data_IF_985900328369
#
_entry.id   IF_985900328369
#
_cell.length_a   1.000
_cell.length_b   1.000
_cell.length_c   1.000
_cell.angle_alpha   90.00
_cell.angle_beta   90.00
_cell.angle_gamma   90.00
#
_symmetry.space_group_name_H-M   'P 1'
#
loop_
_entity.id
_entity.type
_entity.pdbx_description
1 polymer ?
#
# COMPACT_ATOMS: atom_id res chain seq x y z
N UNK A 1 -5.27 20.60 -29.21
CA UNK A 1 -5.92 21.89 -27.87
C UNK A 1 -4.79 21.05 -26.95
N UNK A 2 -3.95 21.12 -26.14
CA UNK A 2 -3.49 20.87 -24.59
C UNK A 2 -4.73 21.18 -23.76
N UNK A 3 -5.60 19.65 -23.53
CA UNK A 3 -6.61 19.79 -22.81
C UNK A 3 -6.25 18.90 -21.61
N UNK A 4 -6.61 19.55 -20.33
CA UNK A 4 -6.03 18.41 -19.25
C UNK A 4 -7.04 18.31 -18.52
N UNK A 5 -7.45 17.71 -17.59
CA UNK A 5 -8.34 17.30 -16.37
C UNK A 5 -7.80 17.50 -15.48
N UNK A 6 -8.70 18.17 -14.30
CA UNK A 6 -9.05 18.75 -13.11
C UNK A 6 -10.23 17.47 -12.43
N UNK A 7 -9.39 16.22 -11.82
CA UNK A 7 -10.12 15.58 -10.75
C UNK A 7 -10.20 15.41 -9.25
N UNK A 8 -10.98 16.52 -8.44
CA UNK A 8 -11.44 16.48 -6.98
C UNK A 8 -11.25 14.84 -6.08
N UNK A 9 -11.17 14.70 -5.26
CA UNK A 9 -11.44 13.56 -4.44
C UNK A 9 -12.71 13.57 -4.23
N UNK A 10 -13.44 14.31 -4.57
CA UNK A 10 -14.79 13.76 -4.94
C UNK A 10 -15.55 13.46 -5.87
N UNK A 11 -14.60 13.83 -7.09
CA UNK A 11 -15.01 12.98 -8.41
C UNK A 11 -14.36 11.47 -8.36
N UNK A 12 -12.86 11.14 -7.59
CA UNK A 12 -12.36 10.41 -7.83
C UNK A 12 -13.23 9.09 -7.12
N UNK A 13 -13.65 9.45 -6.04
CA UNK A 13 -14.59 8.42 -4.84
C UNK A 13 -15.69 8.03 -5.73
N UNK A 14 -16.27 8.16 -7.05
CA UNK A 14 -17.01 7.86 -7.96
C UNK A 14 -16.73 7.02 -8.95
N UNK A 15 -15.42 7.25 -9.02
CA UNK A 15 -14.95 6.26 -10.07
C UNK A 15 -13.92 5.39 -9.56
N UNK A 16 -13.14 5.57 -8.84
CA UNK A 16 -12.31 4.58 -8.30
C UNK A 16 -12.90 4.25 -6.56
N UNK A 17 -13.01 3.15 -6.48
CA UNK A 17 -13.35 2.00 -5.13
C UNK A 17 -12.09 1.14 -5.07
N UNK A 18 -12.18 0.21 -3.70
CA UNK A 18 -11.18 -0.49 -3.62
C UNK A 18 -12.42 -1.91 -3.87
N UNK A 19 -11.93 -2.36 -5.01
CA UNK A 19 -12.74 -3.49 -5.80
C UNK A 19 -11.65 -4.56 -6.07
N UNK A 20 -12.59 -5.57 -7.05
CA UNK A 20 -11.54 -6.66 -7.47
C UNK A 20 -10.93 -5.93 -9.06
N UNK A 21 -11.33 -5.00 -9.36
CA UNK A 21 -11.05 -4.41 -10.54
C UNK A 21 -10.07 -3.05 -10.18
N UNK A 22 -9.26 -2.59 -9.10
CA UNK A 22 -8.43 -2.20 -8.40
C UNK A 22 -7.43 -3.43 -8.25
N UNK A 23 -7.93 -4.20 -7.02
CA UNK A 23 -7.15 -5.11 -6.88
C UNK A 23 -5.62 -5.79 -8.31
N UNK A 24 -6.77 -6.25 -9.22
CA UNK A 24 -6.20 -6.66 -10.71
C UNK A 24 -5.03 -5.54 -11.47
N UNK A 25 -5.87 -4.52 -11.08
CA UNK A 25 -5.09 -3.25 -11.79
C UNK A 25 -3.53 -3.39 -10.74
N UNK A 26 -3.67 -2.97 -9.89
CA UNK A 26 -2.58 -3.20 -8.65
C UNK A 26 -1.48 -4.60 -9.23
N UNK A 27 -2.21 -5.73 -9.65
CA UNK A 27 -1.87 -7.00 -9.73
C UNK A 27 -0.99 -6.63 -11.20
N UNK A 28 -1.55 -6.03 -11.88
CA UNK A 28 -0.93 -5.97 -13.47
C UNK A 28 0.56 -4.69 -13.39
N UNK A 29 0.42 -4.09 -12.25
CA UNK A 29 1.46 -3.01 -12.48
C UNK A 29 2.62 -4.11 -11.25
N UNK A 30 2.21 -4.83 -10.51
CA UNK A 30 3.47 -6.45 -10.18
C UNK A 30 3.83 -6.99 -11.23
N UNK A 31 3.10 -7.13 -11.92
CA UNK A 31 3.61 -8.35 -13.48
C UNK A 31 4.34 -7.27 -14.53
N UNK A 32 3.97 -6.12 -14.66
CA UNK A 32 5.02 -5.10 -15.36
C UNK A 32 6.27 -5.13 -14.68
N UNK A 33 6.13 -5.01 -13.59
CA UNK A 33 7.35 -4.48 -12.40
C UNK A 33 8.66 -5.56 -12.85
N UNK A 34 7.91 -6.98 -12.61
CA UNK A 34 9.23 -8.04 -12.81
C UNK A 34 9.30 -8.48 -14.50
N UNK A 35 8.18 -7.85 -15.67
CA UNK A 35 8.26 -8.02 -17.19
C UNK A 35 9.62 -7.46 -17.75
N UNK A 36 10.36 -6.51 -16.96
CA UNK A 36 11.43 -5.50 -17.18
C UNK A 36 10.78 -4.66 -17.91
N UNK A 37 12.03 -3.83 -18.19
CA UNK A 37 11.77 -2.46 -18.80
C UNK A 37 11.15 -1.08 -18.17
N UNK A 38 10.76 -1.54 -17.24
CA UNK A 38 10.15 -0.65 -16.22
C UNK A 38 11.18 0.44 -15.57
N UNK A 39 11.18 1.62 -16.49
CA UNK A 39 11.93 2.91 -15.43
C UNK A 39 11.53 3.54 -14.29
N UNK A 40 12.02 2.86 -12.93
CA UNK A 40 11.33 3.58 -11.75
C UNK A 40 12.61 4.16 -11.25
N UNK A 41 12.51 5.16 -11.18
CA UNK A 41 13.77 5.73 -10.32
C UNK A 41 13.18 6.37 -8.54
N UNK A 42 14.93 6.46 -7.59
CA UNK A 42 14.73 5.97 -6.53
C UNK A 42 13.82 7.29 -5.60
N UNK A 43 13.21 7.12 -4.75
CA UNK A 43 12.10 7.77 -4.06
C UNK A 43 12.85 8.75 -3.87
N UNK A 44 12.45 10.41 -3.94
CA UNK A 44 12.93 11.39 -3.70
C UNK A 44 11.89 12.03 -2.63
N UNK A 45 12.89 11.99 -1.40
CA UNK A 45 12.63 12.64 -0.13
C UNK A 45 12.84 13.36 0.28
N UNK A 46 11.55 14.80 0.79
CA UNK A 46 12.43 15.73 1.33
C UNK A 46 11.44 15.97 3.05
N UNK A 47 12.60 16.06 3.81
CA UNK A 47 12.15 16.42 5.32
C UNK A 47 12.19 17.70 5.92
N UNK A 48 10.85 18.04 6.57
CA UNK A 48 10.64 19.34 6.91
C UNK A 48 10.83 19.50 8.08
N UNK A 49 11.63 19.52 9.23
CA UNK A 49 11.54 18.91 10.47
C UNK A 49 11.53 19.58 11.24
N UNK A 50 11.42 21.41 10.49
CA UNK A 50 10.57 22.23 11.72
C UNK A 50 9.21 22.42 11.90
N UNK A 51 8.67 21.52 10.90
CA UNK A 51 6.99 21.16 10.59
C UNK A 51 6.75 19.85 11.27
N UNK A 52 7.43 18.80 11.57
CA UNK A 52 7.20 17.88 11.81
C UNK A 52 6.54 17.17 10.44
N UNK A 53 7.18 17.58 9.17
CA UNK A 53 6.75 17.89 7.90
C UNK A 53 7.80 16.43 6.78
N UNK A 54 7.06 16.12 5.90
CA UNK A 54 7.61 15.25 4.99
C UNK A 54 7.32 15.25 3.68
N UNK A 55 8.10 15.23 2.74
CA UNK A 55 7.05 14.88 1.59
C UNK A 55 8.10 13.73 0.36
N UNK A 56 6.98 13.22 0.35
CA UNK A 56 7.35 11.81 -1.00
C UNK A 56 7.24 11.85 -2.15
N UNK A 57 8.17 11.54 -3.30
CA UNK A 57 7.83 12.00 -4.46
C UNK A 57 8.26 10.57 -5.19
N UNK A 58 6.92 9.81 -6.26
CA UNK A 58 7.23 8.50 -6.54
C UNK A 58 6.95 8.77 -7.83
N UNK A 59 7.15 7.80 -9.09
CA UNK A 59 6.72 7.64 -10.42
C UNK A 59 7.53 6.81 -10.97
N UNK A 60 6.87 5.82 -11.90
CA UNK A 60 7.64 4.94 -12.95
C UNK A 60 6.57 5.02 -14.21
N UNK A 61 7.59 4.90 -15.26
CA UNK A 61 7.66 4.53 -16.76
C UNK A 61 7.25 2.91 -16.52
N UNK A 62 6.15 2.52 -17.25
CA UNK A 62 5.37 1.46 -17.46
C UNK A 62 5.41 0.99 -18.84
N UNK A 63 6.59 -0.01 -19.60
CA UNK A 63 6.59 0.30 -21.27
C UNK A 63 4.83 -0.21 -21.87
N UNK A 64 4.64 0.14 -22.84
CA UNK A 64 3.55 -0.11 -23.59
C UNK A 64 2.30 0.59 -22.87
N UNK A 65 2.01 1.45 -22.00
CA UNK A 65 1.25 2.19 -21.55
C UNK A 65 2.07 4.02 -22.02
N UNK A 66 0.51 4.48 -22.56
CA UNK A 66 0.66 5.47 -23.01
C UNK A 66 0.56 7.06 -22.24
N UNK A 67 0.93 7.00 -20.95
CA UNK A 67 1.00 7.43 -19.44
C UNK A 67 1.68 6.93 -18.41
N UNK A 68 2.16 8.09 -17.69
CA UNK A 68 3.28 8.13 -16.44
C UNK A 68 2.68 8.71 -15.49
N UNK A 69 2.23 8.43 -14.19
CA UNK A 69 1.94 9.54 -13.23
C UNK A 69 3.13 9.95 -12.20
N UNK A 70 3.43 11.19 -11.61
CA UNK A 70 3.82 12.06 -10.61
C UNK A 70 3.60 11.54 -9.26
N UNK A 71 3.25 10.89 -8.53
CA UNK A 71 2.75 11.24 -6.97
C UNK A 71 3.25 12.04 -6.07
N UNK A 72 2.77 13.45 -5.93
CA UNK A 72 3.63 13.86 -3.95
C UNK A 72 2.34 13.94 -3.61
N UNK A 73 3.56 13.34 -2.24
CA UNK A 73 2.75 12.62 -0.78
C UNK A 73 3.25 12.90 -0.05
N UNK A 74 2.57 14.81 0.50
CA UNK A 74 2.92 15.17 1.86
C UNK A 74 2.52 14.26 3.01
N UNK A 75 2.90 14.32 4.11
CA UNK A 75 3.32 13.90 5.47
C UNK A 75 3.40 14.91 6.27
N UNK A 76 2.83 15.89 7.26
CA UNK A 76 2.80 16.98 8.09
C UNK A 76 1.90 16.66 9.53
N UNK A 77 2.94 15.63 10.11
CA UNK A 77 2.00 14.86 11.72
C UNK A 77 1.76 15.94 12.75
N UNK A 78 1.52 17.59 12.71
CA UNK A 78 0.96 18.44 13.60
C UNK A 78 -0.14 18.70 13.02
N UNK A 79 -0.77 18.75 12.13
CA UNK A 79 -1.65 19.21 10.97
C UNK A 79 -2.81 18.91 11.72
N UNK A 80 -2.93 17.31 12.89
CA UNK A 80 -4.44 17.29 13.46
C UNK A 80 -4.81 19.09 14.44
N UNK A 81 -3.55 19.13 15.02
CA UNK A 81 -3.48 19.95 16.19
C UNK A 81 -4.25 21.35 15.82
N UNK A 82 -4.48 21.42 14.28
CA UNK A 82 -4.74 22.64 13.63
C UNK A 82 -6.48 22.48 12.84
N UNK A 83 -6.14 21.11 13.09
CA UNK A 83 -7.95 20.22 12.58
C UNK A 83 -7.31 20.11 11.17
N UNK A 84 -6.15 20.23 10.57
CA UNK A 84 -5.87 19.35 9.14
C UNK A 84 -5.43 17.68 9.16
N UNK A 85 -5.69 17.05 8.39
CA UNK A 85 -5.17 16.19 8.07
C UNK A 85 -3.72 15.80 8.39
N UNK A 86 -3.21 14.64 8.70
CA UNK A 86 -1.87 14.71 8.71
C UNK A 86 -1.23 14.14 7.42
N UNK A 87 -2.26 13.80 6.23
CA UNK A 87 -1.66 13.08 5.32
C UNK A 87 -2.31 13.92 3.80
N UNK A 88 -2.17 14.06 3.00
CA UNK A 88 -2.31 15.06 1.96
C UNK A 88 -1.87 14.38 0.83
N UNK A 89 -2.17 14.40 -0.85
CA UNK A 89 -1.47 14.13 -1.55
C UNK A 89 -1.88 14.56 -3.14
N UNK A 90 -1.51 14.34 -3.82
CA UNK A 90 -2.24 14.73 -5.31
C UNK A 90 -1.29 13.69 -6.66
N UNK A 91 -1.70 12.89 -7.43
CA UNK A 91 -1.06 13.05 -8.47
C UNK A 91 -1.26 13.58 -10.07
N UNK A 92 -0.06 14.01 -10.89
CA UNK A 92 -0.24 14.33 -11.78
C UNK A 92 -0.23 13.43 -13.05
N UNK A 93 -0.69 13.16 -13.70
CA UNK A 93 -0.76 12.05 -15.06
C UNK A 93 -0.08 12.83 -16.57
N UNK A 94 1.17 12.14 -17.09
CA UNK A 94 1.66 12.97 -18.14
C UNK A 94 1.42 11.76 -19.33
N UNK A 95 1.61 12.48 -20.61
CA UNK A 95 1.30 11.50 -21.30
C UNK A 95 2.79 11.14 -21.89
N UNK A 96 3.34 9.54 -22.16
CA UNK A 96 4.36 9.05 -22.25
C UNK A 96 4.91 9.62 -23.51
N UNK A 97 4.18 9.78 -24.41
CA UNK A 97 4.71 10.41 -25.89
C UNK A 97 4.83 11.41 -26.23
N UNK A 98 4.36 12.53 -25.51
CA UNK A 98 4.69 14.32 -25.45
C UNK A 98 5.25 14.84 -23.66
N UNK A 99 4.73 14.10 -22.73
CA UNK A 99 5.36 14.94 -21.66
C UNK A 99 4.27 15.72 -21.25
N UNK A 100 3.39 16.13 -22.11
CA UNK A 100 2.17 16.94 -21.71
C UNK A 100 1.14 16.84 -20.38
N UNK A 101 0.65 17.14 -19.78
CA UNK A 101 -0.33 16.85 -18.65
C UNK A 101 -1.91 16.86 -19.04
N UNK A 102 -2.18 15.70 -18.89
CA UNK A 102 -3.25 14.80 -18.94
C UNK A 102 -4.17 14.86 -18.15
N UNK A 103 -3.94 15.03 -16.96
CA UNK A 103 -4.96 14.86 -16.05
C UNK A 103 -3.86 15.27 -14.20
N UNK A 104 -4.56 16.25 -14.00
CA UNK A 104 -4.14 16.56 -12.06
C UNK A 104 -5.20 15.59 -11.24
N UNK A 105 -4.76 15.25 -10.52
CA UNK A 105 -5.72 14.27 -9.58
C UNK A 105 -5.39 14.88 -8.16
N UNK A 106 -6.51 15.46 -7.63
CA UNK A 106 -6.46 16.47 -6.58
C UNK A 106 -6.69 15.15 -5.66
N UNK A 107 -6.49 14.46 -5.22
CA UNK A 107 -6.87 12.82 -4.44
C UNK A 107 -6.90 12.90 -3.18
N UNK A 108 -6.74 13.66 -2.67
CA UNK A 108 -5.53 14.08 -1.09
C UNK A 108 -5.30 12.75 -0.45
N UNK A 109 -4.67 11.87 -1.28
CA UNK A 109 -4.11 10.80 -1.22
C UNK A 109 -5.21 9.13 -1.32
N UNK A 110 -6.50 9.76 -1.63
CA UNK A 110 -7.68 8.75 -1.91
C UNK A 110 -7.12 7.46 -2.21
N UNK A 111 -6.01 7.75 -3.56
CA UNK A 111 -5.36 6.56 -4.92
C UNK A 111 -4.29 6.07 -3.88
N UNK A 112 -3.84 7.03 -3.30
CA UNK A 112 -2.78 6.01 -2.14
C UNK A 112 -3.36 5.13 -1.44
N UNK A 113 -4.31 5.39 -0.89
CA UNK A 113 -4.89 4.77 0.25
C UNK A 113 -5.40 3.15 -0.31
N UNK A 114 -6.18 3.04 -1.22
CA UNK A 114 -6.95 2.42 -2.36
C UNK A 114 -5.78 1.59 -2.75
N UNK A 115 -4.60 1.95 -3.80
CA UNK A 115 -3.64 0.92 -4.23
C UNK A 115 -2.73 0.51 -3.41
N UNK A 116 -2.67 0.90 -1.84
CA UNK A 116 -1.96 0.36 -0.77
C UNK A 116 -2.86 -0.84 -0.59
N UNK A 117 -4.06 -0.85 -0.96
CA UNK A 117 -5.07 -1.48 0.45
C UNK A 117 -4.39 -3.07 -0.87
N UNK A 118 -5.31 -2.78 -1.85
CA UNK A 118 -4.96 -3.45 -3.36
C UNK A 118 -3.72 -4.03 -3.24
N UNK A 119 -2.66 -3.71 -3.16
CA UNK A 119 -1.36 -4.28 -3.04
C UNK A 119 -1.30 -5.01 -2.04
N UNK A 120 -1.54 -5.26 -0.87
CA UNK A 120 -2.05 -5.99 0.12
C UNK A 120 -2.96 -7.11 0.13
N UNK A 121 -4.00 -7.03 -0.86
CA UNK A 121 -4.64 -7.88 -1.36
C UNK A 121 -3.83 -9.01 -2.14
N UNK A 122 -2.99 -8.24 -3.41
CA UNK A 122 -2.34 -8.84 -4.31
C UNK A 122 -1.41 -9.77 -3.15
N UNK A 123 -0.60 -9.33 -2.57
CA UNK A 123 0.35 -9.92 -1.42
C UNK A 123 -0.66 -11.42 -0.91
N UNK A 124 -1.73 -11.27 -0.27
CA UNK A 124 -2.28 -12.07 0.44
C UNK A 124 -3.20 -13.30 -0.62
N UNK A 125 -3.45 -12.46 -1.71
CA UNK A 125 -3.89 -13.43 -2.98
C UNK A 125 -2.93 -14.41 -3.44
N UNK A 126 -1.80 -14.10 -3.16
CA UNK A 126 -0.73 -15.31 -3.56
C UNK A 126 0.28 -15.98 -3.07
N UNK A 127 0.17 -15.38 -1.19
CA UNK A 127 0.85 -15.86 -0.39
C UNK A 127 0.47 -16.40 1.20
N UNK A 128 -1.20 -16.10 0.96
CA UNK A 128 -1.04 -16.60 2.26
C UNK A 128 -2.47 -17.97 1.92
N UNK A 129 -2.71 -18.82 2.52
CA UNK A 129 -3.57 -19.98 2.23
C UNK A 129 -5.09 -19.69 1.93
N UNK A 130 -5.20 -20.87 0.99
CA UNK A 130 -6.75 -20.11 0.49
C UNK A 130 -7.98 -20.42 0.66
N UNK A 131 -7.56 -21.13 2.17
CA UNK A 131 -8.78 -21.13 3.39
C UNK A 131 -8.36 -20.35 4.72
N UNK A 132 -7.77 -19.63 4.09
CA UNK A 132 -7.52 -18.34 5.53
C UNK A 132 -8.86 -17.65 5.54
N UNK A 133 -9.03 -17.35 6.84
CA UNK A 133 -10.40 -17.36 7.31
C UNK A 133 -10.59 -16.24 8.39
N UNK A 134 -9.30 -16.23 8.96
CA UNK A 134 -9.59 -15.17 10.38
C UNK A 134 -7.90 -14.31 10.01
N UNK A 135 -8.12 -13.20 10.34
CA UNK A 135 -7.23 -11.85 10.36
C UNK A 135 -6.87 -11.22 11.65
N UNK A 136 -5.97 -10.95 11.59
CA UNK A 136 -5.21 -9.51 12.47
C UNK A 136 -4.59 -8.44 11.92
N UNK A 137 -5.61 -7.41 12.50
CA UNK A 137 -4.99 -6.02 12.10
C UNK A 137 -4.03 -5.10 13.02
N UNK A 138 -2.90 -5.21 12.75
CA UNK A 138 -2.27 -4.24 13.57
C UNK A 138 -2.43 -2.39 13.37
N UNK A 139 -2.57 -1.92 13.78
CA UNK A 139 -2.97 -0.63 13.43
C UNK A 139 -4.58 -0.11 13.78
N UNK A 140 -5.52 0.92 13.72
CA UNK A 140 -6.70 0.97 13.96
C UNK A 140 -7.15 2.50 12.88
N UNK A 141 -6.22 2.79 12.46
CA UNK A 141 -6.45 4.02 11.00
C UNK A 141 -6.80 3.59 9.81
N UNK A 142 -6.84 4.64 8.69
CA UNK A 142 -7.35 4.13 7.14
C UNK A 142 -7.19 3.25 6.87
N UNK A 143 -5.57 2.49 6.30
CA UNK A 143 -5.49 1.14 5.92
C UNK A 143 -5.57 0.26 7.03
N UNK A 144 -5.72 0.28 8.28
CA UNK A 144 -6.15 -1.01 8.74
C UNK A 144 -7.69 -1.13 8.43
N UNK A 145 -8.63 -0.26 8.32
CA UNK A 145 -9.86 -0.63 7.63
C UNK A 145 -9.72 -0.66 6.15
N UNK A 146 -8.93 -0.56 5.24
CA UNK A 146 -9.10 -1.03 3.80
C UNK A 146 -8.04 -2.29 3.55
N UNK A 147 -7.23 -2.46 4.01
CA UNK A 147 -6.50 -3.65 4.19
C UNK A 147 -7.76 -5.25 4.77
N UNK A 148 -8.35 -4.78 5.64
CA UNK A 148 -9.25 -5.81 5.79
C UNK A 148 -10.03 -6.13 5.11
N UNK A 149 -10.69 -4.85 4.50
CA UNK A 149 -11.60 -4.59 3.28
C UNK A 149 -11.20 -5.79 2.39
N UNK A 150 -9.79 -5.00 1.86
CA UNK A 150 -9.49 -5.45 0.57
C UNK A 150 -8.83 -7.38 0.85
N UNK A 151 -8.43 -7.75 2.30
CA UNK A 151 -8.33 -9.05 2.03
C UNK A 151 -9.86 -10.10 1.75
N UNK A 152 -11.26 -9.45 2.52
CA UNK A 152 -11.94 -10.05 2.21
C UNK A 152 -12.60 -10.10 1.06
N UNK A 153 -12.10 -9.54 -0.54
CA UNK A 153 -12.20 -9.65 -1.66
C UNK A 153 -11.02 -10.71 -2.08
N UNK A 154 -10.03 -11.32 -1.93
CA UNK A 154 -9.58 -12.18 -1.92
C UNK A 154 -9.41 -13.24 -0.89
N UNK A 155 -10.01 -13.25 0.22
CA UNK A 155 -9.39 -14.59 0.86
C UNK A 155 -11.03 -15.35 1.45
N UNK A 156 -11.80 -16.09 2.48
CA UNK A 156 -12.71 -16.25 3.13
C UNK A 156 -12.69 -15.42 4.22
N UNK A 157 -12.70 -14.52 4.26
CA UNK A 157 -12.45 -13.44 5.59
C UNK A 157 -13.73 -14.13 6.17
N UNK A 158 -13.84 -14.46 7.64
CA UNK A 158 -15.06 -15.00 8.67
C UNK A 158 -15.14 -13.88 9.71
N UNK A 159 -13.76 -13.53 10.01
CA UNK A 159 -13.86 -12.81 11.42
C UNK A 159 -12.23 -11.95 11.28
N UNK A 160 -12.14 -10.92 12.10
CA UNK A 160 -11.11 -10.28 12.49
C UNK A 160 -11.07 -9.89 13.76
N UNK A 161 -9.55 -9.65 14.24
CA UNK A 161 -8.97 -9.18 15.25
C UNK A 161 -8.57 -7.58 14.89
N UNK A 162 -8.32 -6.64 16.11
CA UNK A 162 -7.78 -5.56 15.53
C UNK A 162 -6.98 -5.61 16.84
N UNK A 163 -5.92 -4.65 16.78
CA UNK A 163 -4.63 -4.42 17.91
C UNK A 163 -4.33 -2.87 17.67
N UNK A 164 -4.45 -2.30 18.42
CA UNK A 164 -4.00 -0.91 18.45
C UNK A 164 -2.94 -0.51 20.08
N UNK A 165 -2.25 0.02 19.74
CA UNK A 165 -1.52 0.96 21.37
C UNK A 165 -2.42 1.68 21.96
N UNK A 166 -3.22 2.21 21.45
CA UNK A 166 -4.60 2.73 22.13
C UNK A 166 -6.03 1.56 22.15
N UNK A 167 -5.76 1.22 23.23
CA UNK A 167 -7.20 0.07 23.17
C UNK A 167 -8.61 0.66 23.00
N UNK A 168 -9.02 1.74 23.19
CA UNK A 168 -10.49 2.36 22.83
C UNK A 168 -10.35 2.95 21.52
N UNK A 169 -8.84 3.10 20.58
CA UNK A 169 -9.16 2.97 19.17
C UNK A 169 -9.15 1.86 18.30
N UNK A 170 -8.80 0.62 18.75
CA UNK A 170 -8.99 -0.74 18.71
C UNK A 170 -10.23 -0.70 18.45
N UNK A 171 -10.86 -1.02 20.02
CA UNK A 171 -12.53 -0.90 19.89
C UNK A 171 -13.18 0.06 19.25
N UNK A 172 -13.34 1.60 18.61
CA UNK A 172 -13.77 2.22 17.81
C UNK A 172 -13.72 1.48 16.15
N UNK A 173 -12.37 1.03 16.09
CA UNK A 173 -12.12 0.44 14.86
C UNK A 173 -12.89 -0.71 14.79
N UNK A 174 -12.59 -1.77 15.62
CA UNK A 174 -13.77 -3.03 15.40
C UNK A 174 -14.92 -2.72 14.90
N UNK A 175 -15.49 -1.57 16.02
CA UNK A 175 -17.02 -1.28 16.00
C UNK A 175 -17.14 -1.10 14.35
N UNK A 176 -16.83 -0.22 14.10
CA UNK A 176 -16.81 0.28 12.56
C UNK A 176 -16.19 -0.86 11.57
N UNK A 177 -15.02 -1.73 11.79
CA UNK A 177 -15.04 -2.69 10.54
C UNK A 177 -16.65 -3.62 10.87
N UNK A 178 -16.84 -3.80 11.84
CA UNK A 178 -18.10 -4.81 12.04
C UNK A 178 -19.04 -4.64 11.06
N UNK A 179 -19.59 -3.47 11.25
CA UNK A 179 -20.75 -2.49 10.93
C UNK A 179 -20.90 -2.19 9.27
N UNK A 180 -19.26 -2.38 8.50
CA UNK A 180 -19.21 -1.80 7.83
C UNK A 180 -19.08 -3.23 6.35
N UNK A 181 -18.44 -4.55 7.17
CA UNK A 181 -18.52 -6.00 6.49
C UNK A 181 -19.12 -6.79 6.82
N UNK A 182 -19.79 -6.51 7.68
CA UNK A 182 -20.94 -7.92 8.28
C UNK A 182 -20.19 -8.57 8.76
N UNK A 183 -19.25 -8.94 8.79
CA UNK A 183 -18.23 -9.83 9.64
C UNK A 183 -17.79 -9.19 11.58
N UNK A 184 -17.32 -10.21 12.45
CA UNK A 184 -17.10 -10.50 13.16
C UNK A 184 -15.90 -9.72 13.20
N UNK A 185 -15.40 -8.20 13.92
CA UNK A 185 -14.24 -7.80 14.63
C UNK A 185 -14.30 -7.49 15.97
N UNK A 186 -13.12 -7.86 16.15
CA UNK A 186 -13.03 -8.02 18.09
C UNK A 186 -11.62 -7.21 18.57
N UNK A 187 -11.40 -6.35 19.21
CA UNK A 187 -10.23 -5.80 19.33
C UNK A 187 -9.44 -6.20 20.14
N UNK A 188 -8.59 -6.65 20.74
CA UNK A 188 -7.54 -7.28 21.30
C UNK A 188 -6.74 -5.94 21.87
N UNK A 189 -6.63 -6.54 23.48
CA UNK A 189 -5.42 -5.80 24.02
C UNK A 189 -4.23 -6.05 23.70
N UNK A 190 -4.19 -6.94 24.01
CA UNK A 190 -2.40 -7.86 23.93
C UNK A 190 -1.99 -8.09 22.73
N UNK A 191 -0.69 -7.89 22.08
CA UNK A 191 -0.27 -7.91 20.64
C UNK A 191 -0.50 -9.75 20.66
N UNK A 192 0.35 -9.98 21.45
CA UNK A 192 0.60 -11.83 21.79
C UNK A 192 -0.89 -12.38 20.78
N UNK A 193 -1.67 -11.97 21.69
CA UNK A 193 -2.93 -12.65 21.79
C UNK A 193 -3.78 -12.13 20.60
N UNK A 194 -3.40 -11.36 19.79
CA UNK A 194 -3.88 -10.85 18.74
C UNK A 194 -3.88 -11.55 17.49
N UNK A 195 -2.16 -11.66 17.60
CA UNK A 195 -1.91 -13.02 16.66
C UNK A 195 -1.73 -14.23 17.06
N UNK A 196 -2.64 -14.71 18.05
CA UNK A 196 -2.41 -15.87 18.04
C UNK A 196 -3.67 -16.66 17.34
N UNK A 197 -3.04 -17.99 16.66
CA UNK A 197 -4.73 -18.67 16.01
C UNK A 197 -4.80 -17.82 14.52
N UNK A 198 -4.50 -16.70 14.54
CA UNK A 198 -4.96 -16.10 13.15
C UNK A 198 -4.43 -16.43 11.48
N UNK A 199 -5.08 -16.50 10.47
CA UNK A 199 -4.20 -16.98 9.18
C UNK A 199 -3.56 -16.09 8.67
N UNK A 200 -3.98 -14.85 8.81
CA UNK A 200 -3.33 -13.22 8.52
C UNK A 200 -2.55 -12.56 9.41
N UNK A 201 -2.18 -12.25 9.00
CA UNK A 201 -1.63 -10.69 10.05
C UNK A 201 -1.35 -9.32 8.85
N UNK A 202 -1.76 -8.60 9.29
CA UNK A 202 -1.35 -7.07 8.58
C UNK A 202 -0.76 -6.16 9.62
N UNK A 203 0.63 -5.47 9.21
CA UNK A 203 0.50 -4.62 9.89
C UNK A 203 0.82 -3.23 9.15
N UNK A 204 -0.14 -1.71 9.90
CA UNK A 204 -0.41 -0.43 9.22
C UNK A 204 0.25 0.28 10.17
N UNK A 205 1.11 0.65 11.14
CA UNK A 205 1.42 1.27 12.19
C UNK A 205 2.87 2.03 11.42
N UNK A 206 2.94 3.53 11.77
CA UNK A 206 4.43 3.85 12.22
C UNK A 206 4.65 3.35 13.00
N UNK A 207 4.85 2.34 13.51
CA UNK A 207 6.25 2.02 14.63
C UNK A 207 7.39 2.33 14.60
N UNK A 208 7.94 2.45 15.18
CA UNK A 208 9.67 2.26 15.27
C UNK A 208 10.35 1.62 15.84
N UNK A 209 9.86 0.60 16.36
CA UNK A 209 10.23 -0.57 17.32
C UNK A 209 8.95 -1.79 17.01
N UNK A 210 9.42 -3.13 16.85
CA UNK A 210 8.64 -4.35 16.59
C UNK A 210 7.36 -4.53 17.55
N UNK A 211 6.45 -4.70 16.98
CA UNK A 211 5.33 -4.71 17.49
C UNK A 211 4.89 -6.14 17.45
N UNK A 212 5.18 -6.97 16.81
CA UNK A 212 5.22 -8.66 16.38
C UNK A 212 6.91 -9.02 16.53
N UNK A 213 6.56 -9.71 17.48
CA UNK A 213 7.67 -10.94 17.87
C UNK A 213 7.69 -12.10 16.93
N UNK A 214 9.18 -12.53 16.74
CA UNK A 214 9.39 -13.41 16.06
C UNK A 214 8.86 -14.85 16.59
N UNK A 215 8.95 -14.96 18.04
CA UNK A 215 8.46 -16.04 18.59
C UNK A 215 6.99 -16.47 18.41
N UNK A 216 5.77 -15.15 18.84
CA UNK A 216 4.28 -15.52 18.41
C UNK A 216 4.03 -16.19 17.26
N UNK A 217 4.77 -15.88 16.03
CA UNK A 217 4.18 -16.68 14.68
C UNK A 217 4.00 -18.14 14.98
N UNK A 218 3.16 -18.47 14.19
CA UNK A 218 2.95 -19.95 14.29
C UNK A 218 3.00 -20.46 12.99
N UNK A 219 3.11 -21.99 12.58
CA UNK A 219 3.15 -22.02 11.03
C UNK A 219 1.88 -22.10 10.74
N UNK A 220 1.94 -22.05 8.81
CA UNK A 220 1.10 -21.97 7.55
C UNK A 220 0.51 -20.36 8.55
N UNK A 221 0.85 -19.38 9.14
CA UNK A 221 0.55 -17.97 8.93
C UNK A 221 0.96 -17.25 7.96
N UNK A 222 0.61 -16.13 7.28
CA UNK A 222 1.05 -14.97 6.18
C UNK A 222 0.82 -13.63 7.34
N UNK A 223 2.18 -12.88 6.88
CA UNK A 223 2.40 -11.49 6.89
C UNK A 223 2.40 -10.92 6.39
N UNK A 224 1.18 -9.46 6.24
CA UNK A 224 1.88 -8.49 5.25
C UNK A 224 2.07 -6.89 6.32
N UNK A 225 3.57 -7.02 6.11
CA UNK A 225 3.93 -5.63 6.39
C UNK A 225 3.69 -4.27 5.74
N UNK A 226 2.98 -3.23 6.16
CA UNK A 226 2.58 -1.98 5.54
C UNK A 226 3.07 -0.74 5.98
N UNK A 227 3.59 -0.97 7.26
CA UNK A 227 4.21 0.53 7.68
C UNK A 227 5.17 1.08 7.84
N UNK A 228 6.47 -0.23 7.56
CA UNK A 228 7.89 0.32 7.65
C UNK A 228 8.11 0.64 5.51
N UNK A 229 8.09 2.05 5.91
CA UNK A 229 8.54 2.86 4.40
C UNK A 229 9.38 3.68 4.61
N UNK A 230 9.91 3.67 5.85
CA UNK A 230 11.13 4.70 6.33
C UNK A 230 12.22 4.48 6.79
N UNK A 231 13.46 4.84 6.83
CA UNK A 231 14.32 3.58 7.53
C UNK A 231 14.32 3.54 9.12
N UNK A 232 13.25 4.35 9.50
CA UNK A 232 13.51 4.30 11.13
C UNK A 232 12.12 3.60 11.65
N UNK A 233 11.34 3.34 10.42
CA UNK A 233 9.88 2.53 11.33
C UNK A 233 10.54 1.29 10.90
N UNK A 234 9.91 0.50 11.92
CA UNK A 234 9.70 -0.87 11.96
C UNK A 234 9.01 -1.81 12.56
N UNK A 235 7.75 -2.27 12.39
CA UNK A 235 6.88 -3.39 12.91
C UNK A 235 7.08 -4.91 12.60
N UNK A 236 8.03 -5.29 12.81
CA UNK A 236 8.30 -6.53 12.49
C UNK A 236 9.52 -7.25 13.44
N UNK A 237 9.67 -8.17 14.12
CA UNK A 237 10.65 -8.18 14.91
C UNK A 237 12.25 -8.82 13.71
N UNK A 238 12.92 -7.81 13.89
CA UNK A 238 14.29 -8.94 12.61
C UNK A 238 14.75 -10.31 12.86
N UNK A 239 14.81 -10.99 14.28
CA UNK A 239 14.72 -12.33 15.11
C UNK A 239 14.06 -13.37 13.84
N UNK A 240 12.81 -12.73 12.92
CA UNK A 240 11.96 -13.33 12.37
C UNK A 240 13.19 -14.21 11.21
N UNK A 241 13.90 -13.33 10.46
CA UNK A 241 14.27 -13.90 9.34
C UNK A 241 15.44 -15.42 9.91
N UNK A 242 15.52 -15.45 11.10
CA UNK A 242 16.22 -16.56 11.58
C UNK A 242 15.55 -17.77 11.53
N UNK A 243 13.71 -17.73 11.40
CA UNK A 243 12.85 -19.00 11.14
C UNK A 243 13.16 -19.12 9.82
N UNK A 244 12.37 -20.67 9.32
CA UNK A 244 11.93 -20.88 8.05
C UNK A 244 10.48 -20.45 7.89
N UNK A 245 10.97 -19.04 6.98
CA UNK A 245 10.16 -18.01 6.42
C UNK A 245 10.33 -18.21 4.89
N UNK A 246 9.04 -17.82 4.27
CA UNK A 246 9.25 -17.58 3.09
C UNK A 246 8.94 -15.47 3.00
N UNK A 247 10.29 -14.97 2.96
CA UNK A 247 10.30 -13.36 2.37
C UNK A 247 9.67 -12.85 1.47
N UNK A 248 9.43 -12.47 1.21
CA UNK A 248 8.84 -11.41 -0.80
C UNK A 248 8.44 -10.53 -0.15
N UNK A 249 9.21 -9.49 -1.21
CA UNK A 249 9.36 -7.72 -1.43
C UNK A 249 8.85 -7.45 -2.29
N UNK A 250 8.02 -6.18 -2.29
CA UNK A 250 7.30 -5.25 -3.60
C UNK A 250 8.41 -4.86 -4.59
N UNK A 251 9.65 -4.20 -3.73
CA UNK A 251 10.86 -4.15 -4.41
C UNK A 251 12.08 -4.21 -3.31
N UNK A 252 12.89 -5.34 -3.81
CA UNK A 252 14.29 -5.14 -3.03
C UNK A 252 14.66 -4.67 -2.62
N UNK A 253 14.81 -3.77 -3.57
CA UNK A 253 15.72 -2.46 -3.69
C UNK A 253 15.37 -1.32 -2.59
N UNK A 254 14.32 -0.64 -2.40
CA UNK A 254 13.56 -0.19 -1.85
C UNK A 254 13.04 -1.28 0.16
N UNK A 255 13.07 -2.75 -0.21
CA UNK A 255 12.39 -3.04 1.23
C UNK A 255 14.22 -3.22 2.18
N UNK A 256 15.41 -3.46 1.35
CA UNK A 256 16.57 -2.98 1.71
C UNK A 256 17.56 -1.78 2.83
N UNK A 257 16.47 -0.83 1.90
CA UNK A 257 16.70 0.68 2.84
C UNK A 257 15.83 1.06 3.72
N UNK A 258 14.59 0.94 3.69
CA UNK A 258 13.00 1.61 3.97
C UNK A 258 12.15 0.85 4.55
N UNK A 259 12.28 -0.50 4.13
CA UNK A 259 11.23 -1.75 4.59
C UNK A 259 11.69 -2.58 5.85
N UNK A 260 11.06 -4.05 6.41
CA UNK A 260 11.03 -4.53 7.38
C UNK A 260 12.36 -5.01 7.42
N UNK A 261 13.08 -5.36 5.97
CA UNK A 261 14.40 -5.95 5.69
C UNK A 261 15.80 -5.05 6.11
N UNK A 262 15.09 -4.27 5.97
CA UNK A 262 16.39 -3.12 6.25
C UNK A 262 17.16 -3.59 7.74
N UNK A 263 16.01 -3.63 8.81
CA UNK A 263 16.55 -3.92 10.50
C UNK A 263 17.17 -5.36 10.24
N UNK A 264 16.82 -6.12 9.42
CA UNK A 264 17.18 -7.67 9.14
C UNK A 264 19.13 -7.29 9.17
N UNK A 265 18.88 -6.84 8.01
CA UNK A 265 20.31 -6.13 7.47
C UNK A 265 21.17 -5.44 8.59
N UNK A 266 20.75 -4.63 8.72
CA UNK A 266 21.55 -3.63 9.96
C UNK A 266 21.31 -4.61 11.44
N UNK A 267 20.77 -5.03 11.60
CA UNK A 267 21.32 -6.06 12.58
C UNK A 267 22.66 -7.27 12.21
N UNK A 268 23.11 -7.63 11.20
CA UNK A 268 23.48 -8.89 10.96
C UNK A 268 22.82 -10.08 10.56
N UNK A 269 21.70 -10.18 10.96
CA UNK A 269 20.60 -11.48 10.99
C UNK A 269 20.61 -11.93 9.14
N UNK A 270 20.64 -10.86 8.42
CA UNK A 270 20.47 -10.87 6.81
C UNK A 270 21.86 -10.75 6.43
N UNK A 271 22.38 -11.06 5.33
CA UNK A 271 24.00 -10.57 4.94
C UNK A 271 22.78 -9.38 3.87
N UNK A 272 24.25 -8.64 3.28
CA UNK A 272 23.19 -7.26 2.62
C UNK A 272 22.73 -7.52 0.90
N UNK A 273 23.53 -8.63 0.61
CA UNK A 273 23.26 -9.49 -0.76
C UNK A 273 22.55 -10.37 -0.77
N UNK A 274 21.54 -10.67 0.01
CA UNK A 274 20.80 -12.49 0.37
C UNK A 274 19.62 -11.97 -0.70
N UNK A 275 19.76 -12.63 -1.97
CA UNK A 275 19.06 -12.38 -2.54
C UNK A 275 17.37 -13.52 -1.93
N UNK A 276 16.39 -12.00 -2.36
CA UNK A 276 15.09 -12.86 -1.99
C UNK A 276 14.14 -12.54 -3.04
N UNK A 277 12.70 -13.01 -3.47
CA UNK A 277 11.93 -13.14 -4.49
C UNK A 277 10.93 -11.72 -4.44
N UNK A 278 10.57 -11.55 -5.44
CA UNK A 278 9.86 -9.87 -5.25
C UNK A 278 8.25 -10.27 -6.18
N UNK A 279 7.04 -10.06 -5.31
CA UNK A 279 5.94 -10.04 -5.25
C UNK A 279 5.29 -10.30 -7.02
N UNK A 280 6.11 -9.21 -8.06
CA UNK A 280 5.90 -9.19 -9.58
C UNK A 280 6.46 -10.64 -10.10
N UNK A 281 7.26 -11.56 -9.47
CA UNK A 281 8.13 -12.31 -10.21
C UNK A 281 7.21 -13.47 -9.95
N UNK A 282 6.22 -13.53 -8.82
CA UNK A 282 5.46 -14.99 -8.21
C UNK A 282 4.54 -13.95 -8.90
N UNK A 283 3.70 -12.85 -9.29
CA UNK A 283 2.67 -12.79 -10.16
C UNK A 283 2.68 -13.23 -11.55
N UNK A 284 3.71 -12.97 -12.23
CA UNK A 284 4.81 -13.03 -13.41
C UNK A 284 4.34 -14.38 -13.67
N UNK A 285 4.71 -15.60 -12.75
CA UNK A 285 5.07 -17.38 -12.94
C UNK A 285 4.55 -17.61 -11.49
N UNK A 286 2.87 -17.78 -11.17
CA UNK A 286 2.33 -17.95 -10.53
C UNK A 286 2.98 -19.47 -10.23
N UNK A 287 3.39 -20.71 -11.30
CA UNK A 287 4.00 -21.42 -10.97
C UNK A 287 4.91 -22.12 -10.24
N UNK A 288 5.65 -21.21 -10.01
CA UNK A 288 7.11 -21.24 -9.51
C UNK A 288 6.75 -20.78 -7.90
N UNK A 289 5.44 -20.02 -7.63
CA UNK A 289 5.58 -20.06 -5.90
C UNK A 289 4.54 -20.98 -5.47
N UNK A 290 5.26 -22.36 -4.41
CA UNK A 290 4.55 -22.98 -3.95
C UNK A 290 4.78 -23.00 -2.25
N UNK A 291 3.61 -22.91 -1.56
CA UNK A 291 3.76 -22.89 -0.46
C UNK A 291 2.99 -24.23 0.36
N UNK A 292 4.04 -24.75 1.16
CA UNK A 292 3.19 -25.72 2.21
C UNK A 292 2.59 -25.45 3.36
N UNK A 293 1.57 -26.64 3.73
CA UNK A 293 0.43 -25.30 4.94
C UNK A 293 1.17 -25.10 5.93
N UNK A 294 2.10 -25.19 6.43
CA UNK A 294 3.02 -25.06 7.29
C UNK A 294 3.93 -23.32 7.39
N UNK A 295 4.30 -23.51 5.88
CA UNK A 295 4.92 -22.35 5.47
C UNK A 295 4.50 -20.75 6.08
N UNK A 296 5.54 -20.28 6.89
CA UNK A 296 5.08 -18.78 7.64
C UNK A 296 5.74 -17.86 5.98
N UNK A 297 4.69 -17.22 5.12
CA UNK A 297 4.88 -16.62 4.09
C UNK A 297 5.09 -15.06 4.96
N UNK A 298 5.88 -14.41 4.48
CA UNK A 298 5.77 -12.44 4.82
C UNK A 298 6.22 -11.45 3.40
N UNK A 299 5.37 -10.63 3.46
CA UNK A 299 5.29 -10.01 2.61
C UNK A 299 5.68 -8.54 2.47
N UNK A 300 6.71 -7.79 2.43
CA UNK A 300 7.13 -6.61 2.89
C UNK A 300 6.69 -5.46 1.53
N UNK A 301 6.06 -4.58 1.72
CA UNK A 301 5.27 -3.69 0.93
C UNK A 301 5.37 -2.11 1.79
N UNK A 302 6.85 -1.81 0.86
CA UNK A 302 6.93 0.06 0.74
C UNK A 302 6.50 0.86 -0.19
N UNK A 303 5.66 0.51 -0.84
CA UNK A 303 4.72 1.25 -2.11
C UNK A 303 5.59 1.34 -3.13
N UNK A 304 5.43 0.97 -4.47
CA UNK A 304 6.14 1.58 -5.59
C UNK A 304 5.45 2.45 -6.66
N UNK A 305 6.21 2.59 -7.80
CA UNK A 305 5.49 4.00 -8.13
C UNK A 305 4.75 3.43 -9.74
N UNK A 306 5.13 1.86 -9.82
CA UNK A 306 4.00 1.36 -10.93
C UNK A 306 2.88 0.98 -10.53
N UNK A 307 2.79 1.43 -8.99
CA UNK A 307 1.78 0.63 -8.20
C UNK A 307 0.55 2.65 -8.58
N UNK A 308 0.91 3.35 -8.10
CA UNK A 308 1.06 5.03 -8.12
C UNK A 308 0.35 5.27 -9.36
N UNK A 309 1.25 4.87 -10.75
CA UNK A 309 1.07 5.58 -12.36
C UNK A 309 -0.14 4.40 -12.45
N UNK A 310 -0.42 2.97 -12.09
CA UNK A 310 -1.76 2.13 -12.54
C UNK A 310 -2.93 2.82 -12.28
N UNK A 311 -2.80 3.03 -10.68
CA UNK A 311 -4.10 4.04 -10.20
C UNK A 311 -4.76 5.24 -10.66
N UNK A 312 -3.61 5.86 -10.80
CA UNK A 312 -3.99 7.03 -11.85
C UNK A 312 -4.15 7.07 -13.13
N UNK A 313 -3.87 5.87 -13.98
CA UNK A 313 -4.48 6.04 -15.20
C UNK A 313 -5.95 5.00 -15.48
N UNK A 314 -6.30 4.17 -14.35
CA UNK A 314 -7.53 3.48 -14.11
C UNK A 314 -8.86 4.67 -13.64
N UNK A 315 -7.86 5.95 -13.09
CA UNK A 315 -8.48 6.88 -12.54
C UNK A 315 -8.81 7.83 -13.79
N UNK A 316 -7.91 8.24 -14.55
CA UNK A 316 -8.36 8.78 -16.07
C UNK A 316 -9.03 8.10 -16.93
N UNK A 317 -8.81 7.16 -17.26
CA UNK A 317 -9.49 5.89 -18.18
C UNK A 317 -11.47 5.93 -17.18
N UNK A 318 -11.51 5.70 -16.60
CA UNK A 318 -12.96 5.80 -15.82
C UNK A 318 -12.99 7.33 -15.80
N UNK A 319 -12.46 8.47 -15.89
CA UNK A 319 -13.19 9.63 -15.70
C UNK A 319 -13.39 10.26 -17.05
N UNK A 320 -12.54 9.95 -18.41
CA UNK A 320 -13.12 9.86 -19.01
C UNK A 320 -14.58 9.31 -20.03
N UNK A 321 -14.56 7.88 -19.68
CA UNK A 321 -15.84 7.26 -19.91
C UNK A 321 -16.97 8.11 -19.15
N UNK A 322 -16.59 8.38 -18.13
CA UNK A 322 -18.20 9.09 -17.15
C UNK A 322 -18.06 10.66 -17.71
N UNK A 323 -17.39 10.91 -18.25
CA UNK A 323 -16.90 12.39 -18.12
C UNK A 323 -16.53 13.14 -16.65
N UNK A 324 -15.98 12.49 -15.68
CA UNK A 324 -16.36 13.28 -14.77
C UNK A 324 -15.11 14.27 -14.66
N UNK A 325 -15.02 15.06 -13.58
CA UNK A 325 -13.82 15.79 -13.19
C UNK A 325 -14.04 17.31 -14.46
N UNK A 326 -13.14 18.58 -14.03
CA UNK A 326 -13.40 19.68 -15.21
C UNK A 326 -11.87 19.72 -16.15
N UNK A 327 -12.49 19.85 -17.69
CA UNK A 327 -11.49 19.88 -18.53
C UNK A 327 -10.97 21.33 -18.38
N UNK A 328 -9.47 21.74 -18.62
CA UNK A 328 -8.84 22.75 -18.62
C UNK A 328 -8.48 22.58 -19.90
N UNK A 329 -8.50 23.88 -20.57
CA UNK A 329 -7.66 24.25 -22.12
C UNK A 329 -6.53 24.76 -21.17
N UNK A 330 -4.96 24.43 -20.66
CA UNK A 330 -3.40 24.71 -20.42
C UNK A 330 -2.89 26.17 -21.38
N UNK A 331 -3.50 26.48 -22.74
CA UNK A 331 -3.24 27.21 -23.32
C UNK A 331 -4.18 28.42 -23.70
N UNK A 332 -5.39 28.53 -22.62
CA UNK A 332 -5.91 29.90 -22.59
C UNK A 332 -4.99 30.83 -21.74
N UNK A 333 -4.85 31.97 -21.51
CA UNK A 333 -4.63 32.90 -21.43
C UNK A 333 -5.76 33.11 -19.56
N UNK A 334 -5.38 32.99 -18.89
CA UNK A 334 -6.26 33.45 -17.48
C UNK A 334 -6.10 35.55 -17.65
N UNK A 335 -7.59 35.40 -17.70
CA UNK A 335 -7.75 36.98 -18.28
C UNK A 335 -8.42 37.42 -19.54
N UNK A 336 -8.90 36.73 -20.22
CA UNK A 336 -9.39 37.09 -21.15
C UNK A 336 -10.80 37.45 -20.46
N UNK A 337 -11.05 38.25 -20.26
CA UNK A 337 -12.76 39.11 -19.73
C UNK A 337 -13.32 39.28 -20.61
N UNK A 338 -13.92 39.19 -21.04
CA UNK A 338 -14.68 39.71 -22.53
C UNK A 338 -15.50 40.53 -21.52
#
# INVERSE_FOLDING_TARGET
MAEMRILTEADLRQIIALDVESVACVEDAFRALASGGVSMPPILRLDIPAERGEVDVKTAYIPGLDSFAIKVSPGFFNNPSIGLPSTNGLMIQFSAKTGLIEALLLDNGYLTDVRTAAAGAVAAKYLARKDAHLAAIFGAGMQAEMQLEALTLVRPITEARIWARNFDSAQKAARNFTEKLGIPVTAIADAKEACDGTDIIVTTTPSETPLIKAEWLTPGQHITAMGSDAEHKNEIDPALFQRSIIYVADSLSQTRRLGELHHAISAGIVAADTVFPELGQIVLNKAKFQRQPEDITFCDLTGTGVQDTAIARLATERASLRDAGTKIDSTKTAGASR
#
